data_IF_704667668281
#
_entry.id   IF_704667668281
#
_cell.length_a   1.000
_cell.length_b   1.000
_cell.length_c   1.000
_cell.angle_alpha   90.00
_cell.angle_beta   90.00
_cell.angle_gamma   90.00
#
_symmetry.space_group_name_H-M   'P 1'
#
loop_
_entity.id
_entity.type
_entity.pdbx_description
1 polymer ?
#
# COMPACT_ATOMS: atom_id res chain seq x y z
N UNK A 1 42.33 -48.11 -8.57
CA UNK A 1 40.96 -47.06 -8.68
C UNK A 1 39.69 -47.45 -7.47
N UNK A 2 40.82 -47.78 -5.98
CA UNK A 2 40.73 -46.17 -5.70
C UNK A 2 40.10 -45.15 -4.39
N UNK A 3 39.71 -45.92 -3.47
CA UNK A 3 39.11 -44.88 -2.16
C UNK A 3 39.65 -43.91 -2.19
N UNK A 4 40.45 -43.52 -2.47
CA UNK A 4 41.10 -42.19 -3.11
C UNK A 4 40.09 -40.80 -3.75
N UNK A 5 39.64 -41.68 -5.03
CA UNK A 5 38.69 -41.26 -5.68
C UNK A 5 36.97 -41.31 -5.17
N UNK A 6 36.45 -41.79 -4.50
CA UNK A 6 35.14 -41.57 -3.53
C UNK A 6 35.49 -40.59 -2.61
N UNK A 7 36.35 -40.51 -1.78
CA UNK A 7 36.82 -39.69 -1.13
C UNK A 7 36.81 -38.46 -1.54
N UNK A 8 37.49 -37.82 -2.78
CA UNK A 8 37.63 -36.49 -3.49
C UNK A 8 36.52 -36.47 -3.75
N UNK A 9 35.58 -37.48 -4.61
CA UNK A 9 34.07 -37.22 -5.18
C UNK A 9 32.78 -36.34 -3.70
N UNK A 10 33.02 -37.21 -2.74
CA UNK A 10 32.38 -37.20 -1.73
C UNK A 10 32.87 -35.46 -1.30
N UNK A 11 34.07 -35.20 -1.09
CA UNK A 11 34.88 -33.99 -0.39
C UNK A 11 34.50 -32.87 -1.49
N UNK A 12 34.67 -33.13 -3.24
CA UNK A 12 33.41 -31.95 -3.61
C UNK A 12 32.09 -31.76 -3.39
N UNK A 13 31.76 -33.40 -3.39
CA UNK A 13 29.59 -32.93 -3.30
C UNK A 13 29.62 -31.88 -1.91
N UNK A 14 30.07 -32.58 -1.22
CA UNK A 14 30.21 -31.63 0.51
C UNK A 14 30.77 -30.12 0.75
N UNK A 15 31.51 -30.05 -0.34
CA UNK A 15 31.90 -28.21 -0.30
C UNK A 15 31.24 -27.92 -1.50
N UNK A 16 30.66 -27.87 -2.41
CA UNK A 16 29.75 -27.96 -3.38
C UNK A 16 28.43 -27.58 -2.79
N UNK A 17 27.60 -28.11 -1.71
CA UNK A 17 26.52 -28.17 -0.81
C UNK A 17 26.71 -27.38 0.54
N UNK A 18 27.96 -27.36 0.41
CA UNK A 18 28.59 -25.99 1.34
C UNK A 18 28.51 -24.74 1.02
N UNK A 19 28.74 -24.23 0.17
CA UNK A 19 29.04 -23.18 -0.83
C UNK A 19 27.41 -22.90 -1.62
N UNK A 20 26.51 -23.38 -1.22
CA UNK A 20 25.33 -22.79 -1.41
C UNK A 20 24.62 -21.78 0.14
N UNK A 21 26.14 -21.03 -0.12
CA UNK A 21 25.46 -19.56 0.73
C UNK A 21 24.41 -18.42 0.17
N UNK A 22 23.41 -18.69 0.27
CA UNK A 22 21.91 -18.22 0.22
C UNK A 22 22.70 -16.82 0.65
N UNK A 23 23.47 -16.13 -0.26
CA UNK A 23 24.26 -14.57 0.05
C UNK A 23 22.73 -13.20 -0.17
N UNK A 24 22.13 -13.09 0.96
CA UNK A 24 21.06 -12.03 0.96
C UNK A 24 21.77 -10.79 1.21
N UNK A 25 22.28 -10.25 0.05
CA UNK A 25 23.08 -9.17 0.72
C UNK A 25 22.16 -7.83 0.82
N UNK A 26 20.49 -8.33 0.25
CA UNK A 26 19.56 -7.77 0.16
C UNK A 26 18.66 -7.84 1.79
N UNK A 27 19.96 -7.56 2.67
CA UNK A 27 19.14 -7.01 4.12
C UNK A 27 18.53 -5.54 3.06
N UNK A 28 16.91 -6.06 3.04
CA UNK A 28 16.04 -4.92 3.02
C UNK A 28 16.05 -3.73 4.49
N UNK A 29 16.88 -2.39 4.30
CA UNK A 29 16.04 -1.42 4.94
C UNK A 29 14.78 -1.84 5.50
N UNK A 30 14.62 -2.80 6.39
CA UNK A 30 13.26 -2.83 7.16
C UNK A 30 13.78 -1.45 8.39
N UNK A 31 12.57 -0.68 8.18
CA UNK A 31 12.88 0.61 9.49
C UNK A 31 13.44 -0.23 10.71
N UNK A 32 14.22 0.61 11.69
CA UNK A 32 14.22 0.07 12.94
C UNK A 32 12.69 0.11 13.40
N UNK A 33 11.99 -0.44 13.14
CA UNK A 33 10.70 -1.37 13.96
C UNK A 33 10.40 -0.87 15.32
N UNK A 34 10.64 -0.33 16.40
CA UNK A 34 10.10 -0.96 17.75
C UNK A 34 9.43 -1.50 17.94
N UNK A 35 10.00 -2.47 18.98
CA UNK A 35 8.87 -3.43 19.85
C UNK A 35 7.64 -2.80 20.46
N UNK A 36 6.69 -3.49 19.79
CA UNK A 36 5.42 -2.80 20.64
C UNK A 36 4.68 -1.63 19.26
N UNK A 37 5.51 -1.34 18.37
CA UNK A 37 5.06 -0.02 17.36
C UNK A 37 3.61 -0.70 17.23
N UNK A 38 2.95 0.38 16.73
CA UNK A 38 1.26 0.08 16.01
C UNK A 38 1.46 0.75 14.91
N UNK A 39 0.43 0.34 14.28
CA UNK A 39 0.09 0.42 13.03
C UNK A 39 -1.98 0.48 13.02
N UNK A 40 -2.05 1.04 11.52
CA UNK A 40 -3.40 0.99 11.12
C UNK A 40 -3.23 0.49 9.49
N UNK A 41 -4.23 -0.41 9.55
CA UNK A 41 -4.28 -1.15 8.25
C UNK A 41 -5.92 -1.62 7.55
N UNK A 42 -5.49 -1.68 6.29
CA UNK A 42 -6.94 -1.82 5.73
C UNK A 42 -7.96 -0.89 5.79
N UNK A 43 -8.18 0.41 6.25
CA UNK A 43 -9.03 1.37 6.39
C UNK A 43 -9.03 2.36 5.31
N UNK A 44 -10.27 3.57 5.28
CA UNK A 44 -10.56 3.81 4.50
C UNK A 44 -9.46 5.59 4.44
N UNK A 45 -8.94 5.86 5.37
CA UNK A 45 -7.96 6.79 5.41
C UNK A 45 -7.04 6.25 6.60
N UNK A 46 -5.99 7.45 6.46
CA UNK A 46 -4.98 6.95 7.75
C UNK A 46 -5.71 7.02 9.07
N UNK A 47 -6.83 7.43 9.65
CA UNK A 47 -7.31 7.33 10.97
C UNK A 47 -7.61 6.56 11.25
N UNK A 48 -8.37 5.72 10.44
CA UNK A 48 -9.22 4.28 10.18
C UNK A 48 -8.21 3.13 10.30
N UNK A 49 -8.92 1.93 10.66
CA UNK A 49 -8.22 0.27 10.34
C UNK A 49 -7.85 -0.38 11.41
N UNK A 50 -7.65 -1.74 11.31
CA UNK A 50 -7.42 -2.92 12.53
C UNK A 50 -6.01 -2.08 12.85
N UNK A 51 -5.91 -2.84 14.12
CA UNK A 51 -4.75 -2.54 14.89
C UNK A 51 -3.76 -3.61 14.61
N UNK A 52 -2.35 -3.85 13.98
CA UNK A 52 -1.51 -4.16 14.44
C UNK A 52 -0.73 -3.25 15.24
N UNK A 53 0.27 -5.02 15.96
CA UNK A 53 1.51 -4.54 16.55
C UNK A 53 2.60 -5.05 16.57
N UNK A 54 3.15 -4.66 16.35
CA UNK A 54 4.82 -5.22 16.13
C UNK A 54 5.65 -5.97 17.51
N UNK A 55 5.81 -7.19 17.57
CA UNK A 55 6.73 -7.93 18.54
C UNK A 55 7.58 -8.77 17.82
N UNK A 56 8.38 -9.18 18.28
CA UNK A 56 9.65 -10.24 17.58
C UNK A 56 9.82 -10.04 16.43
N UNK A 57 9.89 -8.91 15.68
CA UNK A 57 10.45 -8.59 14.13
C UNK A 57 9.11 -8.66 13.26
N UNK A 58 7.93 -9.03 13.31
CA UNK A 58 7.17 -9.12 12.74
C UNK A 58 5.73 -8.80 13.54
N UNK A 59 5.08 -8.25 12.42
CA UNK A 59 3.11 -7.46 12.31
C UNK A 59 2.31 -8.48 12.60
N UNK A 60 1.44 -8.64 13.92
CA UNK A 60 0.36 -9.45 13.83
C UNK A 60 -0.58 -8.41 14.26
N UNK A 61 -2.30 -9.03 14.28
CA UNK A 61 -3.43 -8.77 14.80
C UNK A 61 -3.30 -8.32 16.49
N UNK A 62 -4.54 -7.60 16.99
CA UNK A 62 -4.59 -7.61 18.17
C UNK A 62 -6.25 -8.37 17.84
N UNK A 63 -6.60 -9.52 19.07
CA UNK A 63 -8.10 -9.90 19.09
C UNK A 63 -8.74 -8.58 19.42
N UNK A 64 -10.76 -9.18 19.14
CA UNK A 64 -11.07 -7.81 19.70
C UNK A 64 -12.11 -8.44 21.05
N UNK A 65 -11.57 -9.50 21.78
CA UNK A 65 -11.96 -9.90 22.92
C UNK A 65 -11.33 -9.05 24.12
N UNK A 66 -12.76 -8.56 24.83
CA UNK A 66 -12.47 -6.90 26.08
C UNK A 66 -11.78 -6.08 25.71
N UNK A 67 -12.10 -6.09 23.93
CA UNK A 67 -11.17 -4.84 23.21
C UNK A 67 -12.49 -3.65 23.27
N UNK A 68 -12.34 -2.32 24.18
CA UNK A 68 -13.40 -1.67 24.16
C UNK A 68 -12.26 0.08 23.69
N UNK A 69 -13.47 1.12 24.04
CA UNK A 69 -12.66 2.52 24.09
C UNK A 69 -11.63 2.67 24.08
N UNK A 70 -11.07 2.24 25.45
CA UNK A 70 -10.04 2.57 26.21
C UNK A 70 -8.85 2.33 25.86
N UNK A 71 -8.81 0.90 25.41
CA UNK A 71 -7.62 0.44 24.20
C UNK A 71 -7.78 1.32 23.01
N UNK A 72 -8.70 1.42 22.23
CA UNK A 72 -8.70 2.01 21.11
C UNK A 72 -8.62 3.86 21.35
N UNK A 73 -8.83 4.41 21.95
CA UNK A 73 -8.24 5.97 23.09
C UNK A 73 -6.87 6.08 22.94
N UNK A 74 -6.12 4.47 23.71
CA UNK A 74 -4.57 4.55 23.66
C UNK A 74 -4.20 4.46 22.40
N UNK A 75 -4.07 3.64 21.44
CA UNK A 75 -3.89 3.47 20.42
C UNK A 75 -3.88 5.04 19.25
N UNK A 76 -4.98 5.64 19.55
CA UNK A 76 -5.04 6.60 18.83
C UNK A 76 -4.32 7.91 19.31
N UNK A 77 -3.90 7.96 20.59
CA UNK A 77 -2.80 8.50 21.40
C UNK A 77 -1.95 8.21 20.68
N UNK A 78 -1.14 7.04 20.77
CA UNK A 78 -0.03 6.32 20.30
C UNK A 78 -0.04 7.01 18.90
N UNK A 79 -0.55 7.03 18.12
CA UNK A 79 -0.49 7.33 16.51
C UNK A 79 -0.82 8.73 16.70
N UNK A 80 -0.45 9.81 17.98
CA UNK A 80 -0.85 11.00 17.57
C UNK A 80 -2.41 11.59 17.11
N UNK A 81 -3.57 10.55 17.01
CA UNK A 81 -4.66 11.22 16.24
C UNK A 81 -5.60 11.82 16.62
N UNK A 82 -5.55 11.62 18.32
CA UNK A 82 -6.44 12.48 19.23
C UNK A 82 -7.24 11.25 20.29
N UNK A 83 -8.38 11.35 20.52
CA UNK A 83 -9.71 10.07 20.68
C UNK A 83 -9.79 9.36 19.75
N UNK A 84 -10.42 8.22 20.19
CA UNK A 84 -11.07 7.23 19.46
C UNK A 84 -12.24 7.64 19.70
N UNK A 85 -13.18 7.71 18.11
CA UNK A 85 -14.32 7.85 17.98
C UNK A 85 -15.12 6.71 18.42
N UNK A 86 -14.36 5.32 18.02
CA UNK A 86 -14.90 4.02 17.63
C UNK A 86 -13.68 2.88 17.81
N UNK A 87 -14.02 1.66 18.80
CA UNK A 87 -13.46 0.98 18.85
C UNK A 87 -14.17 0.04 18.10
N UNK A 88 -13.58 -1.28 16.53
CA UNK A 88 -13.76 -1.78 15.58
C UNK A 88 -13.63 -3.18 16.36
N UNK A 89 -14.74 -4.09 15.51
CA UNK A 89 -14.79 -5.38 16.31
C UNK A 89 -14.75 -6.39 14.53
N UNK A 90 -14.72 -7.99 14.81
CA UNK A 90 -14.90 -8.63 13.39
C UNK A 90 -13.84 -8.58 12.47
N UNK A 91 -12.97 -7.54 12.61
CA UNK A 91 -12.48 -7.34 11.42
C UNK A 91 -12.99 -5.91 10.78
N UNK A 92 -13.34 -5.40 10.84
CA UNK A 92 -14.19 -4.66 9.93
C UNK A 92 -13.33 -4.11 9.16
N UNK A 93 -11.91 -3.80 9.18
CA UNK A 93 -11.38 -3.10 7.99
C UNK A 93 -10.65 -4.50 7.28
N UNK A 94 -10.99 -5.62 7.18
CA UNK A 94 -10.43 -6.84 6.84
C UNK A 94 -10.11 -8.02 7.99
N UNK A 95 -9.71 -8.78 7.31
CA UNK A 95 -9.51 -10.30 8.49
C UNK A 95 -7.86 -10.25 8.70
N UNK A 96 -7.77 -10.36 10.17
CA UNK A 96 -6.89 -10.15 10.21
C UNK A 96 -5.75 -11.61 9.84
N UNK A 97 -5.21 -11.73 8.40
CA UNK A 97 -4.54 -12.98 8.09
C UNK A 97 -3.17 -13.14 8.65
N UNK A 98 -2.32 -12.01 9.73
CA UNK A 98 -1.31 -12.35 10.77
C UNK A 98 -1.15 -13.03 11.93
N UNK A 99 -0.41 -12.71 12.55
CA UNK A 99 -0.30 -13.68 13.79
C UNK A 99 -1.02 -13.13 14.87
N UNK A 100 -2.10 -13.69 15.60
CA UNK A 100 -2.65 -12.90 16.70
C UNK A 100 -1.84 -12.35 17.53
N UNK A 101 -1.30 -11.20 18.70
CA UNK A 101 -0.01 -11.32 19.18
C UNK A 101 -0.97 -10.97 20.61
N UNK A 102 -1.69 -10.29 20.87
CA UNK A 102 -2.66 -10.14 21.78
C UNK A 102 -3.92 -10.32 22.02
N UNK A 103 -4.49 -10.36 23.08
CA UNK A 103 -5.95 -11.55 23.50
C UNK A 103 -6.34 -10.74 24.69
N UNK A 104 -7.86 -10.80 25.29
CA UNK A 104 -8.24 -10.47 26.38
C UNK A 104 -7.71 -8.57 27.05
N UNK A 105 -7.07 -7.64 26.23
CA UNK A 105 -7.01 -7.03 26.04
C UNK A 105 -7.31 -5.93 26.92
N UNK A 106 -7.01 -5.67 28.52
CA UNK A 106 -7.92 -5.24 29.31
C UNK A 106 -6.88 -3.77 29.71
N UNK A 107 -7.38 -2.16 29.57
CA UNK A 107 -6.41 -1.59 29.64
C UNK A 107 -7.49 -0.79 30.86
N UNK A 108 -6.77 0.38 31.93
CA UNK A 108 -8.08 0.86 32.39
C UNK A 108 -7.85 2.69 32.14
N UNK A 109 -6.91 2.69 30.99
CA UNK A 109 -7.50 3.90 30.08
C UNK A 109 -6.15 4.84 30.33
N UNK A 110 -5.08 4.73 31.15
CA UNK A 110 -4.23 5.73 31.75
C UNK A 110 -3.01 5.26 30.92
N UNK A 111 -2.65 4.11 30.81
CA UNK A 111 -1.29 3.71 29.91
C UNK A 111 -0.77 4.38 28.75
N UNK A 112 -0.10 3.75 28.56
CA UNK A 112 0.98 5.06 27.49
C UNK A 112 1.29 3.92 26.31
N UNK A 113 1.02 2.67 26.38
CA UNK A 113 1.85 1.57 25.84
C UNK A 113 0.35 0.36 25.59
N UNK A 114 0.20 -0.29 24.98
CA UNK A 114 -1.07 -1.79 24.86
C UNK A 114 -0.03 -2.59 25.50
N UNK A 115 1.29 -3.16 25.38
CA UNK A 115 1.80 -4.15 26.57
C UNK A 115 1.80 -3.45 28.10
N UNK A 116 1.44 -2.24 28.50
CA UNK A 116 1.24 -1.89 29.96
C UNK A 116 0.30 -2.28 30.06
N UNK A 117 -0.84 -2.96 29.54
CA UNK A 117 -2.35 -3.02 29.82
C UNK A 117 -2.74 -4.76 30.02
N UNK A 118 -3.38 -5.65 31.08
CA UNK A 118 -3.71 -6.70 30.92
C UNK A 118 -3.67 -7.18 29.48
N UNK A 119 -2.94 -8.88 29.90
CA UNK A 119 -3.43 -9.70 28.54
C UNK A 119 -2.96 -11.03 28.83
N UNK A 120 -3.76 -11.85 27.38
CA UNK A 120 -3.55 -13.19 28.56
C UNK A 120 -1.73 -13.83 27.91
N UNK A 121 -0.88 -12.98 27.35
CA UNK A 121 0.65 -13.26 26.73
C UNK A 121 0.85 -13.14 25.17
N UNK A 122 1.74 -12.98 25.55
CA UNK A 122 2.30 -13.15 23.57
C UNK A 122 2.04 -14.17 22.60
N UNK A 123 1.04 -13.76 21.55
CA UNK A 123 0.63 -15.17 20.51
C UNK A 123 -0.52 -16.50 21.70
N UNK A 124 -0.53 -15.71 22.61
CA UNK A 124 -1.61 -17.11 23.29
C UNK A 124 -2.95 -15.97 23.32
N UNK A 125 -3.54 -16.90 22.24
CA UNK A 125 -5.20 -16.68 21.84
C UNK A 125 -6.15 -18.06 21.79
N UNK A 126 -7.65 -17.86 21.82
CA UNK A 126 -8.54 -18.57 20.96
C UNK A 126 -9.36 -18.07 19.52
N UNK A 127 -8.58 -16.79 19.73
CA UNK A 127 -9.32 -16.68 18.32
C UNK A 127 -9.17 -16.60 17.24
N UNK A 128 -10.01 -16.48 16.54
CA UNK A 128 -9.98 -16.39 14.33
C UNK A 128 -9.32 -15.23 14.00
N UNK A 129 -9.13 -15.47 12.74
CA UNK A 129 -8.38 -14.50 12.09
C UNK A 129 -9.58 -13.44 11.34
N UNK A 130 -10.88 -13.85 11.86
CA UNK A 130 -11.88 -12.83 11.80
C UNK A 130 -12.09 -12.10 12.91
N UNK A 131 -11.57 -12.20 14.10
CA UNK A 131 -11.54 -11.37 15.17
C UNK A 131 -10.62 -10.25 15.65
N UNK A 132 -10.23 -9.70 14.38
CA UNK A 132 -8.93 -8.52 14.76
C UNK A 132 -9.76 -6.95 15.37
N UNK A 133 -9.31 -6.72 15.95
CA UNK A 133 -9.72 -5.57 16.59
C UNK A 133 -8.87 -4.42 15.71
N UNK A 134 -10.03 -3.15 15.47
CA UNK A 134 -9.66 -1.84 14.79
C UNK A 134 -10.41 -0.84 15.56
N UNK A 135 -10.03 0.37 15.29
CA UNK A 135 -9.92 1.52 15.64
C UNK A 135 -10.67 2.91 14.52
N UNK A 136 -11.24 3.92 14.90
CA UNK A 136 -11.65 4.76 14.30
C UNK A 136 -11.12 6.26 15.15
N UNK A 137 -10.26 7.07 14.64
CA UNK A 137 -9.63 7.91 15.74
C UNK A 137 -10.29 9.05 14.78
N UNK A 138 -10.25 10.21 15.85
CA UNK A 138 -10.75 11.38 15.64
C UNK A 138 -10.22 11.71 14.26
N UNK A 139 -10.20 12.18 13.09
CA UNK A 139 -9.48 13.16 12.18
C UNK A 139 -9.81 14.46 12.80
N UNK A 140 -8.24 14.64 13.23
CA UNK A 140 -8.16 16.50 13.69
C UNK A 140 -8.11 17.28 12.29
N UNK A 141 -9.70 17.38 12.47
CA UNK A 141 -9.96 18.30 10.37
C UNK A 141 -8.71 19.57 10.94
N UNK A 142 -8.07 19.22 9.73
CA UNK A 142 -8.49 20.81 8.75
C UNK A 142 -8.78 22.61 8.79
N UNK A 143 -8.24 22.57 10.14
CA UNK A 143 -8.52 23.87 10.44
C UNK A 143 -7.47 24.46 11.70
N UNK A 144 -6.22 23.96 11.52
CA UNK A 144 -5.34 25.04 12.10
C UNK A 144 -4.06 24.59 11.67
N UNK A 145 -3.63 25.06 10.06
CA UNK A 145 -2.50 25.47 9.73
C UNK A 145 -3.02 26.66 9.08
N UNK A 146 -3.56 27.93 9.21
CA UNK A 146 -3.07 29.24 9.14
C UNK A 146 -2.45 29.65 10.39
N UNK A 147 -1.10 30.38 10.35
CA UNK A 147 -0.30 30.80 11.08
C UNK A 147 0.59 29.52 11.61
N UNK A 148 1.83 29.97 10.38
CA UNK A 148 3.00 29.97 10.96
C UNK A 148 3.89 30.56 9.80
N UNK A 149 3.81 31.87 9.31
CA UNK A 149 4.72 32.54 8.27
C UNK A 149 6.35 32.47 9.24
N UNK A 150 7.10 32.09 7.74
CA UNK A 150 8.06 32.32 8.11
C UNK A 150 9.07 32.38 6.87
N UNK A 151 9.54 33.76 6.82
CA UNK A 151 10.25 34.51 5.18
C UNK A 151 11.84 34.24 5.15
N UNK A 152 12.53 33.36 4.65
CA UNK A 152 13.59 33.39 3.81
C UNK A 152 13.65 33.65 2.71
N UNK A 153 14.92 34.06 1.99
CA UNK A 153 14.67 33.78 0.56
C UNK A 153 16.21 33.60 0.10
N UNK A 154 16.09 32.53 -0.46
CA UNK A 154 17.45 31.71 -0.81
C UNK A 154 17.50 31.56 -2.41
N UNK A 155 18.52 31.90 -2.98
CA UNK A 155 19.10 32.36 -4.88
C UNK A 155 19.71 31.38 -5.16
N UNK A 156 19.09 30.69 -6.15
CA UNK A 156 19.52 30.28 -7.73
C UNK A 156 19.85 28.81 -8.02
N UNK A 157 18.83 28.67 -9.04
CA UNK A 157 19.13 27.68 -10.01
C UNK A 157 18.25 26.64 -10.18
N UNK A 158 17.87 26.35 -11.48
CA UNK A 158 16.36 25.83 -12.32
C UNK A 158 16.72 24.41 -12.35
N UNK A 159 15.56 23.71 -10.97
CA UNK A 159 15.22 22.26 -10.92
C UNK A 159 13.82 22.14 -11.42
N UNK A 160 13.55 21.03 -11.44
CA UNK A 160 12.04 21.16 -12.49
C UNK A 160 11.07 21.27 -11.39
N UNK A 161 10.28 22.28 -10.93
CA UNK A 161 9.94 22.89 -9.91
C UNK A 161 8.25 21.97 -9.71
N UNK A 162 8.58 20.81 -8.79
CA UNK A 162 7.34 19.94 -8.42
C UNK A 162 7.17 20.79 -7.49
N UNK A 163 5.46 21.59 -8.04
CA UNK A 163 4.97 22.38 -7.61
C UNK A 163 3.98 21.89 -6.44
N UNK A 164 3.01 22.69 -5.05
CA UNK A 164 2.38 22.08 -4.51
C UNK A 164 1.23 23.00 -4.32
N UNK A 165 0.12 23.44 -5.05
CA UNK A 165 -0.98 24.39 -4.86
C UNK A 165 -1.43 23.92 -3.18
N UNK A 166 -1.85 25.26 -3.17
CA UNK A 166 -2.91 25.11 -1.20
C UNK A 166 -4.10 25.41 -1.41
N UNK A 167 -4.85 25.59 -2.32
CA UNK A 167 -6.00 25.54 -2.74
C UNK A 167 -6.85 24.95 -4.43
N UNK A 168 -6.37 23.28 -4.28
CA UNK A 168 -7.41 22.12 -5.45
C UNK A 168 -8.31 21.68 -4.55
N UNK A 169 -9.59 22.69 -5.29
CA UNK A 169 -10.63 21.76 -5.36
C UNK A 169 -11.25 20.80 -6.17
N UNK A 170 -11.75 20.00 -6.03
CA UNK A 170 -12.38 18.91 -6.73
C UNK A 170 -13.35 18.30 -6.85
N UNK A 171 -13.98 18.16 -8.03
CA UNK A 171 -15.33 17.28 -8.28
C UNK A 171 -15.50 16.32 -9.29
N UNK A 172 -16.37 15.35 -8.86
CA UNK A 172 -16.40 14.34 -10.47
C UNK A 172 -17.65 14.68 -11.01
N UNK A 173 -17.95 14.18 -12.18
CA UNK A 173 -18.93 14.69 -13.37
C UNK A 173 -18.97 13.83 -14.17
N UNK A 174 -19.84 13.49 -14.79
CA UNK A 174 -20.69 12.92 -16.05
C UNK A 174 -20.55 11.15 -16.00
N UNK A 175 -20.47 10.88 -14.53
CA UNK A 175 -20.53 9.66 -14.38
C UNK A 175 -22.37 9.42 -13.91
N UNK A 176 -22.95 7.84 -13.89
CA UNK A 176 -23.85 7.50 -13.61
C UNK A 176 -24.36 7.77 -11.86
N UNK A 177 -23.02 7.24 -11.41
CA UNK A 177 -23.43 7.39 -9.70
C UNK A 177 -22.60 8.51 -9.17
N UNK A 178 -22.85 8.85 -7.78
CA UNK A 178 -21.69 10.46 -7.25
C UNK A 178 -20.57 9.46 -6.85
N UNK A 179 -20.45 8.02 -7.21
CA UNK A 179 -19.16 7.59 -6.82
C UNK A 179 -17.86 7.35 -8.37
N UNK A 180 -18.60 7.54 -9.02
CA UNK A 180 -17.81 7.60 -10.74
C UNK A 180 -18.14 8.73 -11.66
N UNK A 181 -17.07 9.23 -12.32
CA UNK A 181 -16.75 10.20 -12.71
C UNK A 181 -15.61 10.57 -13.90
N UNK A 182 -15.15 11.89 -14.51
CA UNK A 182 -14.39 12.53 -14.85
C UNK A 182 -13.78 13.43 -13.82
N UNK A 183 -12.77 13.72 -13.30
CA UNK A 183 -12.18 14.17 -12.65
C UNK A 183 -11.70 16.02 -13.09
N UNK A 184 -12.96 16.47 -12.45
CA UNK A 184 -12.26 17.98 -12.52
C UNK A 184 -11.93 19.01 -11.96
N UNK A 185 -11.22 19.50 -11.81
CA UNK A 185 -10.33 20.20 -10.47
C UNK A 185 -10.43 22.23 -11.03
N UNK A 186 -10.00 22.70 -9.63
CA UNK A 186 -10.57 23.93 -9.74
C UNK A 186 -9.31 24.55 -8.77
N UNK A 187 -8.82 25.50 -9.49
CA UNK A 187 -7.30 25.72 -9.20
C UNK A 187 -7.53 26.91 -8.41
N UNK A 188 -7.43 27.72 -7.26
CA UNK A 188 -7.77 28.59 -6.67
C UNK A 188 -9.62 29.79 -6.87
N UNK A 189 -9.05 30.77 -7.73
CA UNK A 189 -10.50 31.17 -7.98
C UNK A 189 -10.67 31.16 -9.55
N UNK A 190 -9.57 30.27 -10.28
CA UNK A 190 -10.04 29.98 -11.71
C UNK A 190 -11.46 29.31 -12.13
N UNK A 191 -11.22 29.34 -13.33
CA UNK A 191 -12.58 27.88 -13.69
C UNK A 191 -12.10 26.85 -13.72
N UNK A 192 -12.81 25.48 -13.58
CA UNK A 192 -12.78 24.26 -13.77
C UNK A 192 -12.40 23.66 -14.93
N UNK A 193 -11.30 23.19 -14.49
CA UNK A 193 -10.78 21.86 -15.31
C UNK A 193 -10.25 20.65 -15.65
N UNK A 194 -9.61 20.42 -16.34
CA UNK A 194 -9.15 18.65 -16.47
C UNK A 194 -8.24 18.08 -15.74
N UNK A 195 -7.76 16.91 -15.29
CA UNK A 195 -6.56 16.59 -15.48
C UNK A 195 -6.21 15.77 -16.59
N UNK A 196 -4.87 15.66 -17.13
CA UNK A 196 -4.50 14.44 -18.25
C UNK A 196 -4.93 13.32 -17.74
N UNK A 197 -5.08 12.28 -18.72
CA UNK A 197 -5.02 10.94 -18.10
C UNK A 197 -3.89 10.35 -18.22
N UNK A 198 -2.60 10.72 -18.85
CA UNK A 198 -1.18 10.15 -19.32
C UNK A 198 -0.92 9.82 -17.77
N UNK A 199 -0.55 8.44 -17.51
CA UNK A 199 -0.19 8.13 -16.26
C UNK A 199 -1.37 8.16 -14.97
N UNK A 200 -1.82 8.36 -15.29
CA UNK A 200 -3.18 8.19 -14.59
C UNK A 200 -3.39 6.90 -14.28
N UNK A 201 -3.34 6.69 -12.47
CA UNK A 201 -3.22 5.42 -11.91
C UNK A 201 -4.19 4.97 -10.97
N UNK A 202 -4.16 3.95 -10.11
CA UNK A 202 -5.22 3.65 -9.04
C UNK A 202 -4.48 4.99 -7.94
N UNK A 203 -3.30 4.79 -7.86
CA UNK A 203 -2.72 5.64 -6.04
C UNK A 203 -3.39 7.08 -6.55
N UNK A 204 -3.61 7.79 -8.02
CA UNK A 204 -4.16 9.18 -8.28
C UNK A 204 -6.01 8.97 -7.65
N UNK A 205 -6.11 7.74 -8.07
CA UNK A 205 -7.66 7.69 -8.02
C UNK A 205 -8.29 7.55 -6.38
N UNK A 206 -7.31 6.57 -5.94
CA UNK A 206 -7.31 6.20 -4.43
C UNK A 206 -7.53 7.67 -3.77
N UNK A 207 -6.94 8.56 -3.87
CA UNK A 207 -6.47 9.95 -3.21
C UNK A 207 -7.98 10.65 -3.70
N UNK A 208 -7.95 10.97 -4.73
CA UNK A 208 -9.34 11.69 -5.30
C UNK A 208 -10.52 10.72 -4.22
N UNK A 209 -11.00 9.67 -4.27
CA UNK A 209 -11.77 8.74 -4.16
C UNK A 209 -11.79 8.84 -2.27
N UNK A 210 -10.77 9.17 -1.67
CA UNK A 210 -10.62 9.47 -0.47
C UNK A 210 -10.98 10.94 0.28
N UNK A 211 -10.21 12.11 -0.43
CA UNK A 211 -10.43 13.19 -0.31
C UNK A 211 -11.73 13.63 -0.53
N UNK A 212 -12.73 12.77 -1.32
CA UNK A 212 -14.20 12.71 -1.98
C UNK A 212 -15.04 12.37 -0.95
N UNK A 213 -14.12 11.67 0.33
CA UNK A 213 -15.13 10.91 1.26
C UNK A 213 -16.16 9.69 0.52
N UNK A 214 -15.45 9.12 -0.53
CA UNK A 214 -16.32 8.20 -1.20
C UNK A 214 -15.54 6.83 -1.57
N UNK A 215 -15.11 6.52 -0.54
CA UNK A 215 -14.50 5.20 -0.43
C UNK A 215 -12.85 4.92 -0.94
N UNK A 216 -12.57 3.59 -1.53
CA UNK A 216 -11.39 3.78 -2.06
C UNK A 216 -11.41 3.90 -3.69
N UNK A 217 -10.16 3.92 -4.28
CA UNK A 217 -10.11 3.91 -5.56
C UNK A 217 -10.31 3.00 -6.15
N UNK A 218 -11.59 2.25 -6.99
CA UNK A 218 -11.66 0.66 -7.54
C UNK A 218 -10.90 0.89 -8.88
N UNK A 219 -11.21 1.95 -9.16
CA UNK A 219 -10.70 2.04 -11.12
C UNK A 219 -9.81 3.21 -11.46
N UNK A 220 -9.26 3.56 -12.05
CA UNK A 220 -8.40 4.79 -12.66
C UNK A 220 -8.83 4.87 -14.37
N UNK A 221 -9.52 5.71 -14.76
CA UNK A 221 -9.86 5.90 -16.51
C UNK A 221 -9.30 6.86 -16.93
N UNK A 222 -8.36 6.51 -17.69
CA UNK A 222 -7.29 7.42 -18.48
C UNK A 222 -8.07 8.43 -19.69
N UNK A 223 -8.95 7.66 -20.38
CA UNK A 223 -9.62 8.20 -21.35
C UNK A 223 -11.22 9.08 -21.14
N UNK A 224 -12.03 9.46 -22.06
CA UNK A 224 -12.68 10.40 -22.17
C UNK A 224 -14.36 9.74 -22.15
N UNK A 225 -14.23 8.32 -21.53
CA UNK A 225 -14.83 7.63 -20.75
C UNK A 225 -16.51 8.34 -20.04
N UNK A 226 -15.98 8.75 -19.12
CA UNK A 226 -17.13 9.97 -18.74
C UNK A 226 -17.99 11.19 -19.82
N UNK A 227 -17.40 11.34 -20.81
CA UNK A 227 -17.85 12.39 -21.93
C UNK A 227 -17.00 13.38 -21.95
N UNK A 228 -16.81 14.13 -23.11
CA UNK A 228 -15.93 15.14 -23.70
C UNK A 228 -16.56 15.95 -22.67
N UNK A 229 -15.95 17.32 -22.16
CA UNK A 229 -15.84 18.28 -21.07
C UNK A 229 -15.58 19.00 -22.26
N UNK A 230 -15.52 20.59 -22.14
CA UNK A 230 -15.20 21.37 -23.11
C UNK A 230 -14.47 22.25 -22.16
N UNK A 231 -13.90 21.71 -20.93
CA UNK A 231 -13.05 22.34 -20.19
C UNK A 231 -11.59 21.66 -20.86
N UNK A 232 -10.45 22.88 -20.60
CA UNK A 232 -9.25 22.22 -20.79
C UNK A 232 -8.44 21.32 -19.79
N UNK A 233 -7.72 21.03 -20.15
CA UNK A 233 -6.69 20.45 -19.18
C UNK A 233 -5.86 21.28 -18.86
N UNK A 234 -6.14 21.30 -17.30
CA UNK A 234 -5.06 22.41 -16.70
C UNK A 234 -4.30 21.56 -15.10
N UNK A 235 -3.97 20.14 -15.37
CA UNK A 235 -3.04 19.66 -14.33
C UNK A 235 -2.28 18.54 -15.27
N UNK A 236 -0.98 17.99 -15.63
CA UNK A 236 -0.85 16.97 -16.38
C UNK A 236 0.41 16.33 -15.35
N UNK A 237 0.89 14.92 -15.63
CA UNK A 237 2.07 14.04 -14.60
C UNK A 237 1.70 14.28 -13.64
N UNK A 238 0.60 13.78 -12.79
CA UNK A 238 0.45 14.10 -11.51
C UNK A 238 0.60 12.73 -11.27
N UNK A 239 1.69 12.61 -10.01
CA UNK A 239 2.38 11.34 -9.24
C UNK A 239 1.67 11.35 -7.99
N UNK A 240 0.99 10.72 -7.08
CA UNK A 240 0.92 10.48 -6.07
C UNK A 240 1.15 9.18 -5.51
N UNK A 241 1.20 8.84 -3.81
CA UNK A 241 1.77 7.40 -3.11
C UNK A 241 0.92 6.47 -2.57
N UNK A 242 -0.42 7.76 -2.81
CA UNK A 242 -1.46 6.88 -2.45
C UNK A 242 -2.04 7.17 -0.84
N UNK A 243 -0.98 7.94 -0.11
CA UNK A 243 -1.26 8.15 1.08
C UNK A 243 -1.71 9.54 1.51
N UNK A 244 -1.28 10.65 0.30
CA UNK A 244 -1.73 11.86 0.24
C UNK A 244 -3.60 11.91 0.61
N UNK A 245 -3.63 13.01 1.70
CA UNK A 245 -5.01 13.17 2.14
C UNK A 245 -5.73 14.13 0.89
N UNK A 246 -5.27 14.77 0.00
CA UNK A 246 -5.67 15.54 -1.02
C UNK A 246 -5.19 15.85 -2.14
N UNK A 247 -5.49 15.81 -3.33
CA UNK A 247 -4.82 15.77 -4.87
C UNK A 247 -3.66 16.82 -4.53
N UNK A 248 -3.69 17.85 -3.73
CA UNK A 248 -2.69 19.31 -3.68
C UNK A 248 -1.56 18.96 -3.02
N UNK A 249 -1.30 17.77 -2.17
CA UNK A 249 -0.12 17.22 -1.72
C UNK A 249 0.53 16.11 -2.92
N UNK A 250 0.32 15.68 -3.69
CA UNK A 250 0.37 15.28 -4.72
C UNK A 250 1.57 15.71 -5.62
N UNK A 251 2.37 15.15 -6.37
CA UNK A 251 3.34 16.06 -6.97
C UNK A 251 2.83 16.13 -8.68
N UNK A 252 3.19 17.05 -9.42
CA UNK A 252 2.84 17.37 -10.70
C UNK A 252 3.78 17.54 -11.45
N UNK A 253 3.97 17.91 -12.78
CA UNK A 253 4.62 18.09 -14.03
C UNK A 253 4.82 19.53 -14.41
N UNK A 254 3.37 19.54 -14.86
CA UNK A 254 2.90 21.52 -15.45
C UNK A 254 1.40 21.55 -14.71
N UNK A 255 0.94 22.81 -14.41
CA UNK A 255 -0.31 23.17 -14.92
C UNK A 255 -0.32 24.67 -15.00
N UNK A 256 -1.69 25.10 -15.18
CA UNK A 256 -2.09 26.26 -15.57
C UNK A 256 -2.57 26.36 -17.23
N UNK A 257 -2.97 27.55 -17.53
CA UNK A 257 -3.74 27.16 -18.89
C UNK A 257 -3.15 26.87 -20.09
N UNK A 258 -1.72 26.54 -20.47
CA UNK A 258 -1.12 25.60 -21.73
C UNK A 258 -0.26 24.48 -20.96
N UNK A 259 -0.95 23.78 -20.55
CA UNK A 259 -0.58 22.50 -19.93
C UNK A 259 -0.81 21.47 -21.21
N UNK A 260 0.45 20.96 -21.73
CA UNK A 260 0.33 19.75 -22.62
C UNK A 260 0.13 18.30 -21.97
N UNK A 261 -1.05 17.69 -22.63
CA UNK A 261 -0.78 16.35 -21.94
C UNK A 261 -0.46 15.23 -23.17
N UNK A 262 1.13 14.57 -22.55
CA UNK A 262 1.42 13.83 -23.68
C UNK A 262 0.52 12.65 -23.66
N UNK A 263 0.04 12.39 -24.64
CA UNK A 263 -1.36 11.19 -25.10
C UNK A 263 -2.23 11.22 -25.96
N UNK A 264 -3.31 10.78 -26.30
CA UNK A 264 -4.46 10.42 -27.21
C UNK A 264 -5.24 11.82 -26.77
N UNK A 265 -6.05 12.53 -27.55
CA UNK A 265 -6.82 14.01 -27.45
C UNK A 265 -7.75 13.18 -26.28
N UNK A 266 -7.84 12.46 -26.17
CA UNK A 266 -8.90 12.08 -25.11
C UNK A 266 -9.02 11.72 -23.85
N UNK A 267 -7.35 11.85 -23.75
CA UNK A 267 -6.87 11.18 -22.21
C UNK A 267 -7.45 12.22 -21.05
N UNK A 268 -8.04 11.94 -20.41
CA UNK A 268 -9.07 12.10 -19.51
C UNK A 268 -9.00 11.53 -18.02
N UNK A 269 -8.51 11.89 -17.11
CA UNK A 269 -8.51 11.52 -15.49
C UNK A 269 -9.93 10.97 -15.28
N UNK A 270 -10.95 9.80 -15.01
CA UNK A 270 -11.61 9.52 -14.07
C UNK A 270 -11.63 8.77 -13.05
N UNK A 271 -12.58 8.15 -12.19
CA UNK A 271 -12.40 7.55 -11.50
C UNK A 271 -13.88 6.84 -11.31
N UNK A 272 -13.26 5.44 -10.30
CA UNK A 272 -14.87 4.76 -10.08
C UNK A 272 -14.09 4.32 -8.53
N UNK A 273 -14.86 4.68 -7.53
CA UNK A 273 -15.02 4.94 -5.83
C UNK A 273 -15.78 3.73 -5.52
N UNK A 274 -15.14 2.81 -4.44
CA UNK A 274 -15.95 1.80 -3.82
C UNK A 274 -15.79 1.77 -2.51
N UNK A 275 -16.84 1.30 -1.77
CA UNK A 275 -17.05 1.37 -0.21
C UNK A 275 -15.55 0.25 0.45
N UNK A 276 -15.65 -0.53 -0.67
CA UNK A 276 -14.67 -1.74 0.18
C UNK A 276 -13.63 -2.60 -1.19
N UNK A 277 -12.07 -2.83 -1.23
CA UNK A 277 -11.47 -3.11 -1.87
C UNK A 277 -10.74 -4.80 -1.33
N UNK A 278 -10.66 -5.32 -1.97
CA UNK A 278 -10.22 -6.70 -1.39
C UNK A 278 -8.42 -6.18 -1.33
N UNK A 279 -7.94 -7.35 -0.12
CA UNK A 279 -6.74 -7.03 0.54
C UNK A 279 -5.81 -8.25 0.32
N UNK A 280 -5.00 -8.78 -1.23
CA UNK A 280 -4.49 -9.77 -1.15
C UNK A 280 -3.06 -10.21 0.01
N UNK A 281 -3.21 -10.80 0.67
CA UNK A 281 -1.71 -11.42 1.13
C UNK A 281 -1.58 -12.41 1.12
N UNK A 282 -0.16 -13.30 0.32
CA UNK A 282 0.45 -14.37 0.31
C UNK A 282 0.32 -15.00 2.27
N UNK A 283 -0.19 -16.69 1.96
CA UNK A 283 0.49 -17.25 2.86
C UNK A 283 1.72 -17.56 3.14
N UNK A 284 2.71 -16.91 3.78
CA UNK A 284 3.93 -16.77 4.26
C UNK A 284 4.54 -17.90 4.78
N UNK A 285 3.52 -19.02 5.71
CA UNK A 285 3.56 -19.94 5.88
C UNK A 285 3.14 -20.83 5.03
N UNK A 286 2.51 -21.21 4.62
CA UNK A 286 2.79 -22.16 3.20
C UNK A 286 3.76 -22.08 2.22
N UNK A 287 4.00 -20.63 1.73
CA UNK A 287 5.03 -20.51 1.08
C UNK A 287 6.54 -21.13 1.43
N UNK A 288 6.74 -20.87 2.68
CA UNK A 288 8.10 -21.91 3.24
C UNK A 288 8.00 -22.99 3.64
N UNK A 289 6.86 -23.57 4.00
CA UNK A 289 6.39 -25.49 3.52
C UNK A 289 6.62 -25.64 2.80
N UNK A 290 5.83 -25.35 1.51
CA UNK A 290 5.93 -26.02 0.61
C UNK A 290 7.12 -25.74 -0.74
N UNK A 291 7.84 -24.95 -0.16
CA UNK A 291 8.96 -24.90 -1.09
C UNK A 291 10.20 -26.04 -1.33
N UNK A 292 10.08 -26.18 -2.51
CA UNK A 292 11.23 -27.41 -2.63
C UNK A 292 12.17 -27.37 -4.06
N UNK A 293 12.90 -28.27 -4.12
CA UNK A 293 13.82 -28.08 -5.36
C UNK A 293 13.76 -29.00 -6.87
N UNK A 294 13.48 -28.96 -7.95
CA UNK A 294 12.95 -29.84 -8.43
C UNK A 294 13.09 -29.79 -10.02
N UNK A 295 14.30 -30.80 -10.65
CA UNK A 295 14.70 -31.03 -12.25
C UNK A 295 13.83 -31.54 -12.61
N UNK A 296 13.22 -30.77 -13.60
CA UNK A 296 12.21 -31.05 -14.87
C UNK A 296 12.94 -31.11 -15.88
N UNK A 297 12.42 -32.25 -17.35
CA UNK A 297 12.83 -32.48 -18.35
C UNK A 297 12.21 -31.13 -18.92
N UNK A 298 12.56 -30.67 -20.21
CA UNK A 298 12.24 -29.44 -21.22
C UNK A 298 10.76 -30.37 -21.94
N UNK A 299 10.95 -31.59 -21.95
CA UNK A 299 9.70 -32.30 -22.74
C UNK A 299 8.57 -31.90 -22.05
N UNK A 300 8.36 -31.78 -20.65
CA UNK A 300 7.21 -32.21 -19.70
C UNK A 300 6.86 -30.51 -19.36
N UNK A 301 7.31 -29.57 -19.79
CA UNK A 301 7.39 -28.27 -19.47
C UNK A 301 7.34 -27.15 -20.62
N UNK A 302 6.88 -28.43 -22.15
CA UNK A 302 6.24 -27.49 -23.55
C UNK A 302 5.25 -25.98 -23.13
N UNK A 303 4.12 -26.15 -22.59
CA UNK A 303 3.25 -25.48 -21.92
C UNK A 303 3.22 -24.01 -21.49
N UNK A 304 5.01 -24.44 -20.05
CA UNK A 304 5.59 -23.59 -19.59
C UNK A 304 6.41 -22.88 -20.31
N UNK A 305 7.07 -23.03 -21.47
CA UNK A 305 7.70 -22.66 -22.17
C UNK A 305 6.43 -21.78 -22.92
N UNK A 306 5.50 -21.75 -23.71
CA UNK A 306 5.03 -21.47 -24.79
C UNK A 306 4.27 -20.33 -23.61
N UNK A 307 4.06 -20.11 -22.05
CA UNK A 307 3.52 -19.21 -21.52
C UNK A 307 4.35 -18.49 -20.83
N UNK A 308 5.58 -18.37 -21.56
CA UNK A 308 6.74 -17.51 -20.37
C UNK A 308 6.59 -17.91 -19.45
N UNK A 309 6.79 -18.86 -18.51
CA UNK A 309 6.90 -19.17 -17.23
C UNK A 309 8.50 -19.90 -17.18
N UNK A 310 9.79 -19.63 -18.00
CA UNK A 310 10.80 -20.74 -17.61
C UNK A 310 11.62 -19.13 -17.71
N UNK A 311 12.96 -19.00 -17.14
CA UNK A 311 13.81 -18.06 -17.86
C UNK A 311 14.52 -18.13 -19.53
N UNK A 312 15.22 -17.18 -19.34
CA UNK A 312 15.64 -16.91 -20.76
C UNK A 312 16.63 -17.97 -21.50
N UNK A 313 17.18 -18.57 -20.48
CA UNK A 313 18.03 -19.60 -20.29
C UNK A 313 17.41 -21.25 -21.06
N UNK A 314 16.49 -21.25 -20.30
CA UNK A 314 15.40 -22.40 -21.09
C UNK A 314 15.13 -22.70 -22.47
N UNK A 315 14.86 -21.58 -22.77
CA UNK A 315 14.69 -21.13 -24.38
C UNK A 315 16.08 -21.16 -25.53
N UNK A 316 17.34 -21.25 -25.00
CA UNK A 316 18.10 -21.75 -25.35
C UNK A 316 18.63 -23.02 -25.91
N UNK A 317 18.12 -24.32 -24.74
CA UNK A 317 18.58 -25.46 -24.38
C UNK A 317 17.59 -26.10 -25.63
N UNK A 318 16.18 -25.60 -25.97
CA UNK A 318 15.68 -26.38 -26.84
C UNK A 318 16.41 -26.26 -28.08
N UNK A 319 17.08 -25.43 -28.59
CA UNK A 319 17.98 -25.16 -30.15
C UNK A 319 19.03 -25.96 -30.00
N UNK A 320 19.51 -26.60 -28.99
CA UNK A 320 20.89 -27.17 -28.80
C UNK A 320 20.57 -28.64 -29.07
N UNK A 321 19.41 -29.12 -28.70
CA UNK A 321 18.72 -30.51 -28.34
C UNK A 321 18.11 -30.85 -29.93
N UNK A 322 17.35 -30.03 -31.01
CA UNK A 322 17.10 -30.68 -31.73
C UNK A 322 18.10 -30.33 -33.32
N UNK A 323 19.24 -30.62 -32.51
CA UNK A 323 20.27 -30.92 -34.28
C UNK A 323 21.42 -31.98 -34.04
N UNK A 324 20.87 -33.09 -34.55
CA UNK A 324 22.39 -34.02 -35.24
C UNK A 324 23.01 -34.27 -34.10
#
# INVERSE_FOLDING_TARGET
MDQLNLIFIILLVVSVLLSVECNSTRQRRTRNVREGAIRLVGGRNSYEGNVEIFHLGIWGTICDDEWDIKEANIVCRILGMGNATTATHNGEFGRGRRKIWMDNLYCEGHEKRLQDCRFDGWGVNDCSSSEAAGVACESKNKTKFQSLISKTPATVRPKLELHKEKNIEVRLMGGRYQTEGRVEVKIGKGDWGLICGDGWSLLEANVICQQLEKGYGNAAVQSSFFGGSHEKIVISGIKCTGREANISECTYESFGSNVVCPGREDSIAGVICANELPDLVPDEVEIERSAYLEDRQLLFLQCAMEENCLASEAYKLDKNDYGE
#
